data_IF_562824706789
#
_entry.id   IF_562824706789
#
_cell.length_a   1.000
_cell.length_b   1.000
_cell.length_c   1.000
_cell.angle_alpha   90.00
_cell.angle_beta   90.00
_cell.angle_gamma   90.00
#
_symmetry.space_group_name_H-M   'P 1'
#
loop_
_entity.id
_entity.type
_entity.pdbx_description
1 polymer ?
#
# COMPACT_ATOMS: atom_id res chain seq x y z
N UNK A 1 48.05 36.15 13.93
CA UNK A 1 46.74 35.77 13.88
C UNK A 1 46.28 35.00 13.12
N UNK A 2 45.85 33.95 12.83
CA UNK A 2 46.07 32.94 11.28
C UNK A 2 44.83 33.44 11.10
N UNK A 3 44.89 33.26 9.41
CA UNK A 3 43.73 33.64 8.95
C UNK A 3 42.69 32.53 8.83
N UNK A 4 42.07 32.23 9.54
CA UNK A 4 40.99 31.08 9.79
C UNK A 4 39.51 31.62 9.98
N UNK A 5 38.79 32.24 9.47
CA UNK A 5 37.76 32.81 9.93
C UNK A 5 36.33 33.45 9.21
N UNK A 6 36.86 33.01 7.65
CA UNK A 6 36.39 33.06 6.35
C UNK A 6 34.84 31.56 6.33
N UNK A 7 34.14 32.00 7.21
CA UNK A 7 33.03 30.32 6.96
C UNK A 7 32.49 30.18 5.33
N UNK A 8 32.86 29.06 5.58
CA UNK A 8 32.45 28.81 3.31
C UNK A 8 31.10 28.65 3.91
N UNK A 9 29.95 29.12 3.48
CA UNK A 9 28.36 28.87 3.12
C UNK A 9 27.99 27.58 2.59
N UNK A 10 28.96 27.18 1.72
CA UNK A 10 28.27 26.51 0.04
C UNK A 10 28.86 24.76 1.12
N UNK A 11 30.08 24.99 2.03
CA UNK A 11 30.38 23.62 2.17
C UNK A 11 29.29 23.28 3.12
N UNK A 12 28.70 24.19 4.27
CA UNK A 12 27.76 24.47 5.43
C UNK A 12 26.28 23.60 4.77
N UNK A 13 26.06 24.52 3.77
CA UNK A 13 25.03 24.05 2.97
C UNK A 13 24.75 22.65 2.47
N UNK A 14 25.68 22.07 1.79
CA UNK A 14 26.22 20.60 1.58
C UNK A 14 25.83 19.53 2.89
N UNK A 15 26.47 20.13 3.95
CA UNK A 15 26.08 19.40 5.03
C UNK A 15 25.21 19.18 5.94
N UNK A 16 24.64 20.35 5.52
CA UNK A 16 22.93 20.48 5.92
C UNK A 16 22.27 19.18 4.71
N UNK A 17 22.51 19.96 4.21
CA UNK A 17 21.27 19.02 3.11
C UNK A 17 21.80 17.18 3.19
N UNK A 18 22.89 16.94 3.57
CA UNK A 18 23.10 15.29 3.88
C UNK A 18 22.64 15.22 4.95
N UNK A 19 22.70 16.14 6.07
CA UNK A 19 22.48 15.87 7.55
C UNK A 19 20.15 15.84 7.54
N UNK A 20 19.91 16.52 7.08
CA UNK A 20 18.48 16.87 6.33
C UNK A 20 18.18 15.38 5.99
N UNK A 21 18.55 15.17 4.62
CA UNK A 21 18.29 13.67 4.10
C UNK A 21 18.73 12.54 4.72
N UNK A 22 19.76 12.36 5.38
CA UNK A 22 19.93 11.37 6.31
C UNK A 22 18.72 11.11 7.49
N UNK A 23 18.52 12.25 8.08
CA UNK A 23 17.09 12.32 8.97
C UNK A 23 16.16 11.78 8.60
N UNK A 24 15.80 12.31 6.97
CA UNK A 24 14.50 11.47 6.27
C UNK A 24 14.00 10.20 5.70
N UNK A 25 15.80 9.82 5.76
CA UNK A 25 15.70 8.33 5.76
C UNK A 25 15.37 7.49 7.10
N UNK A 26 16.27 8.02 8.23
CA UNK A 26 15.39 7.43 9.39
C UNK A 26 14.27 7.56 9.95
N UNK A 27 13.61 8.63 9.77
CA UNK A 27 12.04 8.85 10.03
C UNK A 27 11.70 7.19 9.36
N UNK A 28 11.70 7.23 8.24
CA UNK A 28 11.02 6.17 7.33
C UNK A 28 11.26 4.98 7.68
N UNK A 29 12.28 4.99 7.99
CA UNK A 29 13.24 3.81 8.76
C UNK A 29 12.33 2.96 10.18
N UNK A 30 12.23 4.19 10.71
CA UNK A 30 11.85 3.55 12.38
C UNK A 30 10.45 3.86 12.23
N UNK A 31 9.62 4.54 11.22
CA UNK A 31 8.06 4.53 10.99
C UNK A 31 7.64 3.10 10.47
N UNK A 32 8.92 2.75 9.72
CA UNK A 32 8.67 1.16 9.25
C UNK A 32 8.58 -0.08 10.31
N UNK A 33 9.61 0.40 10.97
CA UNK A 33 9.99 -0.33 12.40
C UNK A 33 8.88 -0.50 13.09
N UNK A 34 8.24 0.76 13.75
CA UNK A 34 7.09 1.06 14.31
C UNK A 34 5.95 0.07 13.56
N UNK A 35 5.46 0.17 12.23
CA UNK A 35 4.44 -0.46 11.73
C UNK A 35 4.54 -2.18 12.07
N UNK A 36 5.99 -2.48 11.61
CA UNK A 36 6.06 -4.13 11.65
C UNK A 36 6.16 -4.38 13.23
N UNK A 37 6.68 -4.26 13.96
CA UNK A 37 6.23 -4.02 15.68
C UNK A 37 4.66 -3.82 15.88
N UNK A 38 3.62 -3.10 15.19
CA UNK A 38 2.25 -2.81 15.86
C UNK A 38 1.72 -4.14 15.32
N UNK A 39 1.91 -4.70 13.97
CA UNK A 39 1.43 -5.89 12.59
C UNK A 39 2.19 -7.14 13.37
N UNK A 40 3.22 -7.28 14.41
CA UNK A 40 3.40 -8.44 15.43
C UNK A 40 4.12 -9.24 14.44
N UNK A 41 4.82 -8.61 13.35
CA UNK A 41 5.04 -9.32 12.19
C UNK A 41 6.43 -10.29 12.99
N UNK A 42 6.47 -11.35 12.28
CA UNK A 42 8.10 -12.23 12.48
C UNK A 42 9.40 -11.32 12.12
N UNK A 43 10.59 -12.18 12.99
CA UNK A 43 11.73 -11.24 12.42
C UNK A 43 11.95 -11.26 10.96
N UNK A 44 11.63 -12.01 10.13
CA UNK A 44 11.94 -12.46 8.93
C UNK A 44 11.02 -11.25 8.15
N UNK A 45 9.63 -10.97 8.59
CA UNK A 45 8.90 -10.18 7.60
C UNK A 45 9.08 -8.49 8.32
N UNK A 46 9.58 -8.69 9.19
CA UNK A 46 9.98 -7.16 10.23
C UNK A 46 11.32 -6.78 9.45
N UNK A 47 12.40 -7.58 8.99
CA UNK A 47 13.64 -7.35 8.09
C UNK A 47 12.97 -6.74 6.81
N UNK A 48 12.20 -7.80 5.75
CA UNK A 48 11.78 -7.17 4.85
C UNK A 48 10.86 -5.97 4.99
N UNK A 49 10.39 -5.50 5.60
CA UNK A 49 9.14 -4.51 5.55
C UNK A 49 10.48 -3.45 5.75
N UNK A 50 11.16 -3.46 6.52
CA UNK A 50 12.05 -2.49 7.15
C UNK A 50 13.49 -2.38 5.99
N UNK A 51 13.58 -3.48 5.18
CA UNK A 51 14.68 -3.04 3.89
C UNK A 51 13.49 -2.57 2.62
N UNK A 52 12.05 -2.74 2.80
CA UNK A 52 11.68 -2.21 1.92
C UNK A 52 10.96 -0.75 2.01
N UNK A 53 11.28 -0.57 3.30
CA UNK A 53 10.49 1.10 3.59
C UNK A 53 11.09 2.14 2.71
N UNK A 54 12.25 2.14 1.91
CA UNK A 54 12.61 3.48 0.48
C UNK A 54 12.16 2.92 -0.38
N UNK A 55 11.34 2.40 -0.91
CA UNK A 55 10.99 1.97 -2.09
C UNK A 55 9.38 3.12 -2.26
N UNK A 56 9.64 3.60 -3.37
CA UNK A 56 8.53 4.54 -4.16
C UNK A 56 7.11 3.97 -4.45
N UNK A 57 6.06 4.35 -4.75
CA UNK A 57 5.09 4.19 -4.83
C UNK A 57 4.99 3.56 -6.11
N UNK A 58 4.34 2.82 -6.96
CA UNK A 58 4.16 2.81 -7.81
C UNK A 58 3.80 3.62 -8.73
N UNK A 59 4.42 4.61 -9.99
CA UNK A 59 3.91 5.55 -10.95
C UNK A 59 2.78 5.03 -11.64
N UNK A 60 2.22 6.16 -12.47
CA UNK A 60 0.96 5.56 -13.49
C UNK A 60 1.69 5.37 -14.60
N UNK A 61 2.82 5.69 -14.98
CA UNK A 61 3.64 4.93 -16.33
C UNK A 61 4.30 3.71 -16.36
N UNK A 62 4.48 3.45 -14.51
CA UNK A 62 5.16 1.88 -14.56
C UNK A 62 4.04 0.81 -13.85
N UNK A 63 2.44 1.34 -13.98
CA UNK A 63 1.62 0.67 -14.13
C UNK A 63 1.13 -0.03 -15.63
N UNK A 64 1.14 1.40 -16.77
CA UNK A 64 1.45 0.93 -17.69
C UNK A 64 2.38 -0.13 -18.22
N UNK A 65 2.47 -1.54 -18.32
CA UNK A 65 3.13 -2.26 -18.43
C UNK A 65 3.23 -2.17 -20.01
N UNK A 66 4.58 -1.85 -20.48
CA UNK A 66 4.86 -2.47 -21.83
C UNK A 66 3.78 -3.22 -22.64
N UNK A 67 3.46 -3.32 -23.59
CA UNK A 67 2.52 -3.94 -24.19
C UNK A 67 2.40 -5.33 -24.01
N UNK A 68 2.13 -5.99 -23.27
CA UNK A 68 2.38 -7.28 -22.50
C UNK A 68 2.07 -8.31 -24.01
N UNK A 69 3.44 -8.99 -24.81
CA UNK A 69 3.28 -10.08 -25.85
C UNK A 69 2.11 -10.94 -25.44
N UNK A 70 2.35 -11.19 -24.30
CA UNK A 70 1.70 -12.48 -23.97
C UNK A 70 0.40 -12.37 -22.28
N UNK A 71 -0.70 -13.04 -22.05
CA UNK A 71 -1.21 -12.43 -20.93
C UNK A 71 -0.48 -12.82 -19.99
N UNK A 72 -0.96 -12.62 -18.39
CA UNK A 72 0.18 -12.35 -17.82
C UNK A 72 0.00 -13.60 -16.70
N UNK A 73 -1.72 -14.42 -17.16
CA UNK A 73 -2.12 -15.55 -16.94
C UNK A 73 -2.35 -16.12 -17.90
N UNK A 74 -1.97 -17.43 -18.58
CA UNK A 74 -2.41 -17.99 -19.90
C UNK A 74 -3.56 -18.75 -19.54
N UNK A 75 -3.86 -19.33 -18.45
CA UNK A 75 -5.61 -19.82 -18.43
C UNK A 75 -6.50 -18.60 -18.53
N UNK A 76 -6.34 -17.42 -18.40
CA UNK A 76 -7.35 -16.84 -18.05
C UNK A 76 -8.03 -16.65 -19.18
N UNK A 77 -9.07 -16.88 -20.14
CA UNK A 77 -10.02 -16.90 -20.80
C UNK A 77 -9.98 -14.97 -21.40
N UNK A 78 -9.52 -14.83 -22.36
CA UNK A 78 -9.28 -14.04 -23.26
C UNK A 78 -10.78 -13.20 -23.60
N UNK A 79 -10.44 -11.88 -23.62
CA UNK A 79 -12.10 -10.89 -23.60
C UNK A 79 -12.90 -10.95 -24.81
N UNK A 80 -12.56 -11.54 -25.40
CA UNK A 80 -13.00 -11.39 -26.61
C UNK A 80 -14.15 -12.28 -27.28
N UNK A 81 -15.33 -11.81 -26.44
CA UNK A 81 -16.54 -13.05 -27.05
C UNK A 81 -17.72 -11.80 -27.21
N UNK A 82 -17.96 -11.62 -28.18
CA UNK A 82 -18.84 -11.17 -28.41
C UNK A 82 -19.94 -12.24 -29.57
N UNK A 83 -20.53 -12.88 -28.34
CA UNK A 83 -21.09 -14.28 -29.20
C UNK A 83 -22.42 -14.67 -27.61
N UNK A 84 -23.30 -14.07 -28.45
CA UNK A 84 -24.72 -15.18 -28.15
C UNK A 84 -24.59 -16.34 -27.12
N UNK A 85 -25.23 -15.85 -25.79
CA UNK A 85 -25.44 -17.08 -24.59
C UNK A 85 -26.42 -18.00 -25.21
N UNK A 86 -25.80 -19.18 -25.78
CA UNK A 86 -26.61 -20.03 -26.34
C UNK A 86 -26.10 -20.71 -24.77
N UNK A 87 -27.23 -20.95 -23.46
CA UNK A 87 -27.52 -21.58 -22.24
C UNK A 87 -27.04 -23.22 -22.75
N UNK A 88 -25.28 -23.84 -22.49
CA UNK A 88 -25.26 -24.93 -22.47
C UNK A 88 -25.97 -25.64 -21.23
N UNK A 89 -27.18 -26.59 -21.33
CA UNK A 89 -27.70 -27.14 -20.41
C UNK A 89 -26.79 -27.90 -19.28
N UNK A 90 -27.29 -27.22 -17.75
CA UNK A 90 -26.33 -27.95 -16.87
C UNK A 90 -26.84 -29.35 -16.48
N UNK A 91 -26.55 -30.38 -16.38
CA UNK A 91 -27.28 -32.10 -15.87
C UNK A 91 -28.31 -31.53 -14.82
N UNK A 92 -29.29 -31.12 -14.98
CA UNK A 92 -30.27 -31.39 -13.48
C UNK A 92 -30.11 -32.32 -12.48
N UNK A 93 -29.19 -32.58 -11.45
CA UNK A 93 -29.05 -32.88 -10.29
C UNK A 93 -29.99 -32.36 -9.43
N UNK A 94 -31.21 -32.75 -9.64
CA UNK A 94 -32.27 -31.70 -8.56
C UNK A 94 -32.06 -31.84 -7.27
N UNK A 95 -32.03 -30.50 -6.42
CA UNK A 95 -32.46 -30.14 -5.53
C UNK A 95 -32.95 -28.78 -5.37
N UNK A 96 -34.16 -27.95 -5.54
CA UNK A 96 -33.78 -26.92 -5.35
C UNK A 96 -34.28 -26.51 -3.89
N UNK A 97 -33.58 -25.62 -3.26
CA UNK A 97 -34.43 -24.30 -2.67
C UNK A 97 -34.01 -23.14 -2.93
N UNK A 98 -34.83 -22.27 -3.51
CA UNK A 98 -34.68 -20.59 -4.00
C UNK A 98 -34.67 -19.96 -2.62
N UNK A 99 -33.54 -18.93 -2.19
CA UNK A 99 -34.14 -17.88 -1.16
C UNK A 99 -33.33 -16.78 -1.74
N UNK A 100 -33.76 -15.88 -2.28
CA UNK A 100 -33.36 -14.71 -2.29
C UNK A 100 -33.59 -13.71 -1.02
N UNK A 101 -32.20 -13.31 -0.53
CA UNK A 101 -32.67 -12.19 0.49
C UNK A 101 -31.63 -10.99 -0.05
N UNK A 102 -32.00 -10.13 -0.52
CA UNK A 102 -30.92 -8.66 -0.95
C UNK A 102 -30.95 -8.18 1.06
N UNK A 103 -29.77 -8.22 1.16
CA UNK A 103 -29.27 -7.99 2.48
C UNK A 103 -29.09 -6.66 2.51
N UNK A 104 -30.22 -6.07 3.36
CA UNK A 104 -30.25 -4.45 3.34
C UNK A 104 -28.74 -3.99 3.60
N UNK A 105 -28.04 -3.42 2.73
CA UNK A 105 -26.98 -2.08 3.23
C UNK A 105 -27.86 -1.25 4.22
N UNK A 106 -27.46 -1.40 5.66
CA UNK A 106 -28.33 0.02 6.68
C UNK A 106 -27.52 -0.26 8.10
N UNK A 107 -26.95 0.89 7.79
CA UNK A 107 -26.14 1.65 8.90
C UNK A 107 -25.59 0.29 10.52
N UNK A 108 -24.19 0.95 10.41
CA UNK A 108 -23.32 1.31 11.34
C UNK A 108 -22.51 2.70 11.20
N UNK A 109 -22.48 3.66 10.36
CA UNK A 109 -21.72 4.65 11.03
C UNK A 109 -21.73 5.36 11.65
N UNK A 110 -21.17 5.83 12.90
CA UNK A 110 -21.00 6.43 14.35
C UNK A 110 -21.11 5.43 15.16
N UNK A 111 -19.81 5.12 15.86
CA UNK A 111 -19.45 5.39 17.01
C UNK A 111 -18.14 5.23 17.59
N UNK A 112 -16.92 5.90 17.28
CA UNK A 112 -15.61 5.56 17.38
C UNK A 112 -14.85 6.84 18.07
N UNK A 113 -16.15 8.09 18.31
CA UNK A 113 -15.03 9.64 18.76
C UNK A 113 -16.13 9.82 20.16
N UNK A 114 -15.61 8.47 20.91
CA UNK A 114 -16.40 9.02 22.48
C UNK A 114 -15.21 8.38 23.55
N UNK A 115 -13.89 7.97 23.24
CA UNK A 115 -12.81 7.66 24.10
C UNK A 115 -11.02 8.33 23.69
N UNK A 116 -11.79 10.01 23.87
CA UNK A 116 -10.34 10.61 23.67
C UNK A 116 -10.56 11.64 23.73
N UNK A 117 -11.37 12.71 25.01
CA UNK A 117 -10.93 13.90 25.09
C UNK A 117 -11.86 13.67 26.64
N UNK A 118 -11.07 13.50 28.21
CA UNK A 118 -11.79 14.05 29.42
C UNK A 118 -11.36 15.75 29.45
N UNK A 119 -12.27 16.09 30.42
CA UNK A 119 -12.51 17.58 30.43
C UNK A 119 -11.22 17.81 31.07
N UNK A 120 -10.11 18.84 30.91
CA UNK A 120 -9.28 19.17 31.86
C UNK A 120 -10.03 20.86 32.32
N UNK A 121 -10.54 20.78 33.26
CA UNK A 121 -10.49 22.11 34.47
C UNK A 121 -9.11 21.74 35.32
#
# INVERSE_FOLDING_TARGET
MSQCDVIDFSALERELQVAVESERRHQRENDAKLRAVCQRASYDQFRDLVLACHMKPLEKKDKDGALRKQPWNPVAPSNNTSENVVSRPIPDTGIGIGASLHSKISSVKLTLESVYMGPHL
#
